data_IF_720566470765
#
_entry.id   IF_720566470765
#
_cell.length_a   1.000
_cell.length_b   1.000
_cell.length_c   1.000
_cell.angle_alpha   90.00
_cell.angle_beta   90.00
_cell.angle_gamma   90.00
#
_symmetry.space_group_name_H-M   'P 1'
#
loop_
_entity.id
_entity.type
_entity.pdbx_description
1 polymer ?
#
# COMPACT_ATOMS: atom_id res chain seq x y z
N UNK A 1 15.81 18.37 13.35
CA UNK A 1 15.87 17.91 12.66
C UNK A 1 14.71 17.52 11.43
N UNK A 2 14.78 18.52 10.76
CA UNK A 2 13.44 18.74 10.02
C UNK A 2 12.10 18.13 9.69
N UNK A 3 11.18 17.99 10.43
CA UNK A 3 9.76 17.94 9.71
C UNK A 3 10.15 18.21 8.48
N UNK A 4 9.14 16.95 7.30
CA UNK A 4 9.35 17.50 5.83
C UNK A 4 10.08 16.94 4.94
N UNK A 5 11.43 16.43 5.27
CA UNK A 5 11.90 16.04 4.06
C UNK A 5 11.76 14.47 3.50
N UNK A 6 10.72 13.81 3.47
CA UNK A 6 9.95 12.69 2.86
C UNK A 6 8.52 13.58 2.05
N UNK A 7 7.85 14.67 2.94
CA UNK A 7 6.81 15.03 2.48
C UNK A 7 6.53 15.90 1.58
N UNK A 8 7.74 16.87 1.22
CA UNK A 8 7.89 17.36 0.69
C UNK A 8 7.41 17.47 -0.97
N UNK A 9 7.62 16.31 -1.34
CA UNK A 9 7.41 15.61 -2.81
C UNK A 9 6.26 15.03 -3.54
N UNK A 10 5.04 15.50 -2.99
CA UNK A 10 3.71 15.45 -3.58
C UNK A 10 3.56 15.69 -4.48
N UNK A 11 3.87 15.58 -5.74
CA UNK A 11 3.72 16.12 -6.91
C UNK A 11 3.52 15.16 -8.18
N UNK A 12 2.52 15.95 -9.24
CA UNK A 12 1.72 15.35 -10.36
C UNK A 12 0.41 14.44 -9.74
N UNK A 13 0.44 13.12 -9.97
CA UNK A 13 -1.10 12.44 -9.87
C UNK A 13 -1.84 12.74 -8.72
N UNK A 14 -1.09 12.52 -7.66
CA UNK A 14 -1.92 12.94 -6.29
C UNK A 14 -2.79 14.35 -6.13
N UNK A 15 -1.97 15.40 -6.60
CA UNK A 15 -1.86 16.80 -6.70
C UNK A 15 -4.02 16.95 -6.95
N UNK A 16 -4.20 16.63 -8.14
CA UNK A 16 -5.34 16.61 -8.64
C UNK A 16 -6.09 15.70 -8.53
N UNK A 17 -6.97 15.42 -7.17
CA UNK A 17 -7.57 14.19 -7.02
C UNK A 17 -8.59 13.80 -5.89
N UNK A 18 -8.98 12.93 -5.34
CA UNK A 18 -9.32 12.42 -3.98
C UNK A 18 -8.36 12.43 -3.08
N UNK A 19 -7.34 11.56 -3.63
CA UNK A 19 -6.18 11.42 -2.96
C UNK A 19 -5.08 12.75 -2.44
N UNK A 20 -5.42 13.61 -3.57
CA UNK A 20 -4.69 15.00 -3.25
C UNK A 20 -5.40 15.82 -2.14
N UNK A 21 -7.21 15.95 -2.07
CA UNK A 21 -8.04 16.15 -1.20
C UNK A 21 -7.85 15.80 0.22
N UNK A 22 -6.94 13.79 0.59
CA UNK A 22 -6.91 13.44 1.53
C UNK A 22 -5.52 13.17 2.08
N UNK A 23 -4.56 14.16 1.24
CA UNK A 23 -3.21 14.24 1.33
C UNK A 23 -3.00 16.01 1.58
N UNK A 24 -4.01 16.73 1.62
CA UNK A 24 -3.98 17.97 1.57
C UNK A 24 -4.51 18.23 3.33
N UNK A 25 -5.38 17.89 3.60
CA UNK A 25 -6.20 17.35 5.47
C UNK A 25 -4.75 17.16 6.04
N UNK A 26 -4.76 15.49 5.79
CA UNK A 26 -3.84 14.55 6.23
C UNK A 26 -2.15 15.18 6.54
N UNK A 27 -1.37 16.19 6.06
CA UNK A 27 -0.29 16.91 5.92
C UNK A 27 -0.85 18.23 6.33
N UNK A 28 -1.85 19.14 5.97
CA UNK A 28 -2.01 20.26 6.23
C UNK A 28 -2.16 20.22 7.96
N UNK A 29 -3.54 19.39 8.82
CA UNK A 29 -3.26 19.13 10.21
C UNK A 29 -1.53 19.52 11.07
N UNK A 30 -0.49 19.25 10.12
CA UNK A 30 0.53 18.50 11.00
C UNK A 30 1.31 19.95 11.16
N UNK A 31 1.15 21.17 9.62
CA UNK A 31 1.51 22.16 9.49
C UNK A 31 0.62 23.08 10.39
N UNK A 32 -0.52 22.69 10.42
CA UNK A 32 -1.20 23.69 11.75
C UNK A 32 -1.14 23.38 13.41
N UNK A 33 -0.93 21.89 13.34
CA UNK A 33 -0.62 21.89 14.73
C UNK A 33 0.96 22.58 14.98
N UNK A 34 2.06 22.07 13.81
CA UNK A 34 3.27 23.39 14.17
C UNK A 34 3.45 24.75 14.01
N UNK A 35 2.38 25.52 13.65
CA UNK A 35 2.25 26.78 13.52
C UNK A 35 1.09 27.19 14.59
N UNK A 36 0.19 26.80 15.27
CA UNK A 36 0.00 26.47 16.14
C UNK A 36 0.91 27.25 17.32
N UNK A 37 2.15 26.43 17.49
CA UNK A 37 3.20 26.64 18.58
C UNK A 37 3.93 28.29 18.36
N UNK A 38 3.86 28.84 17.58
CA UNK A 38 4.28 30.06 16.64
C UNK A 38 3.11 31.10 16.93
N UNK A 39 2.59 31.77 17.99
CA UNK A 39 1.73 32.78 18.22
C UNK A 39 2.86 34.43 17.60
N UNK A 40 2.17 34.78 16.82
CA UNK A 40 2.37 36.22 16.75
C UNK A 40 3.70 37.20 15.86
N UNK A 41 3.68 37.06 14.95
CA UNK A 41 4.16 38.38 14.11
C UNK A 41 5.20 37.82 12.58
N UNK A 42 4.58 38.01 11.68
CA UNK A 42 5.51 38.21 10.38
C UNK A 42 4.83 37.78 8.93
N UNK A 43 4.58 39.19 8.51
CA UNK A 43 4.52 38.95 6.69
C UNK A 43 4.83 37.59 6.18
N UNK A 44 3.49 37.37 5.58
CA UNK A 44 4.25 36.05 4.58
C UNK A 44 4.82 36.09 3.15
N UNK A 45 6.54 36.24 3.55
CA UNK A 45 6.62 35.92 2.40
C UNK A 45 7.05 34.81 1.67
N UNK A 46 6.49 34.66 0.86
CA UNK A 46 6.44 33.50 -0.07
C UNK A 46 7.77 33.26 -1.44
N UNK A 47 8.66 32.87 -0.74
CA UNK A 47 10.33 33.28 -1.33
C UNK A 47 11.12 31.63 -0.72
N UNK A 48 10.36 30.23 -1.30
CA UNK A 48 11.41 29.20 -1.35
C UNK A 48 11.87 29.37 -2.72
N UNK A 49 13.20 29.06 -2.61
CA UNK A 49 14.16 29.22 -3.43
C UNK A 49 13.91 28.11 -5.00
N UNK A 50 13.61 28.36 -5.72
CA UNK A 50 13.36 28.19 -7.21
C UNK A 50 14.38 26.71 -7.78
N UNK A 51 15.33 26.38 -7.06
CA UNK A 51 16.71 25.55 -7.72
C UNK A 51 16.33 23.83 -7.22
N UNK A 52 15.78 23.36 -6.20
CA UNK A 52 15.15 22.25 -5.75
C UNK A 52 14.11 21.30 -6.83
N UNK A 53 14.27 21.81 -8.35
CA UNK A 53 13.42 20.94 -8.84
C UNK A 53 14.19 19.78 -9.87
N UNK A 54 15.32 19.27 -9.53
CA UNK A 54 16.25 18.27 -10.36
C UNK A 54 16.30 17.45 -9.53
N UNK A 55 15.76 16.73 -8.29
CA UNK A 55 15.69 15.85 -7.48
C UNK A 55 14.18 15.24 -7.48
N UNK A 56 13.27 15.78 -7.67
CA UNK A 56 12.05 15.87 -7.61
C UNK A 56 11.24 14.62 -8.75
N UNK A 57 11.81 13.72 -9.60
CA UNK A 57 11.03 13.32 -10.35
C UNK A 57 11.07 11.75 -9.32
N UNK A 58 11.90 11.54 -8.90
CA UNK A 58 12.42 10.17 -8.52
C UNK A 58 11.25 10.02 -6.86
N UNK A 59 11.80 11.32 -6.15
CA UNK A 59 11.25 11.16 -4.88
C UNK A 59 9.62 10.99 -4.97
N UNK A 60 9.10 12.36 -5.76
CA UNK A 60 8.05 12.53 -5.82
C UNK A 60 7.15 11.15 -6.23
N UNK A 61 7.33 10.52 -7.19
CA UNK A 61 6.77 8.91 -7.38
C UNK A 61 6.46 7.99 -6.35
N UNK A 62 7.48 8.00 -5.57
CA UNK A 62 7.80 7.28 -4.66
C UNK A 62 6.54 8.04 -3.15
N UNK A 63 7.25 9.13 -3.13
CA UNK A 63 5.78 9.61 -2.14
C UNK A 63 4.90 9.60 -2.46
N UNK A 64 4.63 9.87 -3.73
CA UNK A 64 2.78 9.41 -4.30
C UNK A 64 2.27 8.14 -4.06
N UNK A 65 3.46 7.00 -4.62
CA UNK A 65 3.21 5.94 -4.21
C UNK A 65 2.64 5.40 -2.40
N UNK A 66 3.78 5.91 -1.71
CA UNK A 66 3.19 5.78 -0.05
C UNK A 66 2.19 6.64 0.44
N UNK A 67 2.16 7.63 0.19
CA UNK A 67 0.30 8.13 0.56
C UNK A 67 0.01 7.12 0.14
N UNK A 68 -0.64 6.73 -0.93
CA UNK A 68 -1.48 5.90 -1.72
C UNK A 68 -1.43 5.06 -0.60
N UNK A 69 -0.34 4.39 -0.60
CA UNK A 69 -0.27 3.05 0.59
C UNK A 69 -1.02 3.42 2.26
N UNK A 70 -0.67 4.57 2.07
CA UNK A 70 -1.48 5.21 3.47
C UNK A 70 -2.67 5.12 3.78
N UNK A 71 -3.05 6.13 2.63
CA UNK A 71 -4.99 6.36 2.89
C UNK A 71 -5.39 4.93 2.60
N UNK A 72 -5.02 3.55 1.24
CA UNK A 72 -5.60 2.71 1.54
C UNK A 72 -5.11 1.46 2.82
N UNK A 73 -4.01 1.47 3.62
CA UNK A 73 -3.94 1.44 5.05
C UNK A 73 -5.15 1.52 5.51
N UNK A 74 -5.24 2.77 6.03
CA UNK A 74 -6.13 3.95 7.08
C UNK A 74 -7.90 3.19 6.71
N UNK A 75 -8.16 2.61 5.71
CA UNK A 75 -9.43 1.82 5.25
C UNK A 75 -9.26 0.19 5.55
N UNK A 76 -8.59 -0.40 5.33
CA UNK A 76 -8.59 -1.66 6.07
C UNK A 76 -8.18 -1.53 7.73
N UNK A 77 -6.93 -1.08 7.78
CA UNK A 77 -6.51 -1.22 9.47
C UNK A 77 -8.31 -0.78 10.49
N UNK A 78 -8.83 -0.04 10.01
CA UNK A 78 -10.23 0.39 10.68
C UNK A 78 -11.19 -0.32 10.08
N UNK A 79 -11.62 -1.41 8.96
CA UNK A 79 -12.88 -2.27 8.62
C UNK A 79 -13.39 -2.76 9.99
N UNK A 80 -12.74 -3.46 10.94
CA UNK A 80 -13.31 -3.80 11.42
C UNK A 80 -13.84 -2.98 12.24
N UNK A 81 -13.65 -1.85 12.70
CA UNK A 81 -13.60 -0.24 13.88
C UNK A 81 -12.77 -0.89 14.61
N UNK A 82 -12.19 -1.05 14.52
CA UNK A 82 -10.79 -0.79 16.20
C UNK A 82 -9.84 -0.99 15.27
N UNK A 83 -8.42 -0.60 15.91
CA UNK A 83 -7.08 -0.30 15.35
C UNK A 83 -6.44 -1.18 15.85
N UNK A 84 -5.60 -2.05 15.50
CA UNK A 84 -4.92 -3.34 16.41
C UNK A 84 -3.33 -2.46 16.62
N UNK A 85 -2.83 -2.77 17.64
CA UNK A 85 -1.17 -2.49 17.71
C UNK A 85 -0.54 -3.06 16.71
N UNK A 86 -0.79 -4.29 16.36
CA UNK A 86 0.18 -5.26 15.46
C UNK A 86 0.13 -4.55 14.07
N UNK A 87 -0.59 -4.41 13.80
CA UNK A 87 -1.33 -3.21 12.39
C UNK A 87 -0.27 -2.01 12.33
N UNK A 88 -0.56 -1.34 13.17
CA UNK A 88 0.25 -0.25 13.74
C UNK A 88 2.06 -0.37 13.87
N UNK A 89 2.07 -1.09 13.95
CA UNK A 89 3.69 -1.43 14.46
C UNK A 89 4.09 -2.40 13.02
N UNK A 90 3.40 -3.26 12.71
CA UNK A 90 3.52 -3.18 10.89
C UNK A 90 3.73 -1.94 10.18
N UNK A 91 3.35 -0.83 9.96
CA UNK A 91 2.96 -0.16 9.30
C UNK A 91 4.40 1.11 9.99
N UNK A 92 4.78 0.97 11.26
CA UNK A 92 5.49 1.78 11.97
C UNK A 92 7.52 0.90 11.49
N UNK A 93 7.13 -0.49 11.60
CA UNK A 93 8.50 -1.21 11.32
C UNK A 93 8.93 -0.95 9.30
N UNK A 94 7.75 -0.34 8.35
CA UNK A 94 7.88 -0.59 6.93
C UNK A 94 8.49 0.79 7.31
N UNK A 95 7.90 2.11 7.10
CA UNK A 95 8.22 3.39 7.18
C UNK A 95 9.56 3.92 7.95
N UNK A 96 10.03 3.36 9.18
CA UNK A 96 11.55 3.07 9.73
C UNK A 96 12.45 2.30 8.59
N UNK A 97 12.22 0.98 8.29
CA UNK A 97 12.67 0.53 7.15
C UNK A 97 12.97 1.17 5.69
N UNK A 98 12.40 2.04 5.27
CA UNK A 98 11.99 2.45 4.30
C UNK A 98 12.40 4.00 4.05
N UNK A 99 12.46 5.03 5.24
CA UNK A 99 12.16 6.41 5.09
C UNK A 99 13.21 6.69 7.02
N UNK A 100 13.88 5.30 7.33
CA UNK A 100 13.99 6.10 8.34
C UNK A 100 13.39 6.47 9.46
N UNK A 101 13.68 6.63 10.64
CA UNK A 101 12.88 6.63 12.23
C UNK A 101 11.99 8.28 11.99
N UNK A 102 12.50 9.12 11.22
CA UNK A 102 11.73 10.14 11.37
C UNK A 102 10.48 10.73 10.52
N UNK A 103 10.17 9.20 9.71
CA UNK A 103 8.82 9.05 8.44
C UNK A 103 7.95 8.45 9.72
N UNK A 104 8.50 7.61 10.82
CA UNK A 104 7.84 7.08 11.62
C UNK A 104 6.78 7.73 12.19
N UNK A 105 7.33 9.01 12.84
CA UNK A 105 6.21 9.98 13.62
C UNK A 105 5.42 10.56 12.63
N UNK A 106 6.02 11.07 11.28
CA UNK A 106 5.20 11.73 10.38
C UNK A 106 4.12 10.63 9.59
N UNK A 107 4.36 9.15 9.18
CA UNK A 107 2.95 8.67 8.97
C UNK A 107 1.96 8.12 9.74
N UNK A 108 2.46 8.10 11.02
CA UNK A 108 1.84 7.73 12.10
C UNK A 108 0.51 8.81 12.44
N UNK A 109 1.09 10.25 11.93
CA UNK A 109 0.34 11.22 12.39
C UNK A 109 -0.70 12.02 11.04
N UNK A 110 -0.40 11.31 10.03
CA UNK A 110 -0.88 11.43 8.82
C UNK A 110 -2.03 10.00 8.61
N UNK A 111 -1.83 8.76 9.44
CA UNK A 111 -2.98 7.46 9.89
C UNK A 111 -3.98 8.29 10.66
N UNK A 112 -3.55 9.48 11.99
CA UNK A 112 -4.44 9.20 12.66
C UNK A 112 -5.43 10.66 11.87
N UNK A 113 -4.72 11.27 11.14
CA UNK A 113 -5.52 12.58 10.57
C UNK A 113 -6.33 11.51 9.40
N UNK A 114 -6.07 10.84 8.94
CA UNK A 114 -6.86 9.89 8.12
C UNK A 114 -7.78 9.32 8.69
N UNK A 115 -7.65 8.52 10.11
CA UNK A 115 -8.97 8.05 10.66
C UNK A 115 -10.03 9.22 11.51
N UNK A 116 -9.38 10.41 11.74
CA UNK A 116 -10.07 11.55 11.62
C UNK A 116 -10.95 12.13 10.88
N UNK A 117 -10.31 12.40 10.13
CA UNK A 117 -11.09 12.83 8.45
C UNK A 117 -12.39 12.05 8.02
N UNK A 118 -12.11 10.38 8.34
CA UNK A 118 -12.92 9.87 8.03
C UNK A 118 -14.29 9.45 8.85
N UNK A 119 -13.85 9.77 9.90
CA UNK A 119 -15.16 10.18 11.08
C UNK A 119 -15.95 10.65 11.12
N UNK A 120 -15.00 12.02 10.51
CA UNK A 120 -15.86 13.70 10.15
C UNK A 120 -17.03 12.72 8.98
N UNK A 121 -16.37 12.38 7.86
CA UNK A 121 -16.77 12.15 6.56
C UNK A 121 -18.14 11.22 6.98
N UNK A 122 -17.79 10.40 7.76
CA UNK A 122 -18.90 9.09 7.89
C UNK A 122 -20.28 9.52 9.19
N UNK A 123 -20.22 10.83 9.63
CA UNK A 123 -20.71 11.63 10.50
C UNK A 123 -22.18 11.96 9.64
N UNK A 124 -21.36 12.62 8.18
CA UNK A 124 -22.51 13.07 7.60
C UNK A 124 -23.24 11.85 6.45
N UNK A 125 -22.64 11.40 5.97
CA UNK A 125 -22.74 9.93 4.73
C UNK A 125 -21.95 8.53 5.50
N UNK A 126 -22.24 7.60 6.17
CA UNK A 126 -21.78 6.44 6.52
C UNK A 126 -20.83 5.80 5.28
N UNK A 127 -21.42 6.28 3.75
CA UNK A 127 -20.87 5.39 3.02
C UNK A 127 -19.63 6.17 1.86
N UNK A 128 -19.44 7.76 2.55
CA UNK A 128 -19.11 9.01 2.11
C UNK A 128 -17.42 8.34 1.91
N UNK A 129 -16.84 8.50 3.13
CA UNK A 129 -15.48 7.48 2.95
C UNK A 129 -15.00 5.96 1.87
N UNK A 130 -15.98 5.34 2.03
CA UNK A 130 -15.89 3.91 1.36
C UNK A 130 -15.91 4.52 -0.40
N UNK A 131 -16.50 5.68 -0.53
CA UNK A 131 -17.16 6.40 -1.70
C UNK A 131 -15.31 6.71 -2.07
N UNK A 132 -14.44 7.56 -1.55
CA UNK A 132 -13.67 8.11 -1.57
C UNK A 132 -12.48 7.54 -2.11
N UNK A 133 -12.30 5.95 -1.04
CA UNK A 133 -11.62 5.01 -1.73
C UNK A 133 -11.57 4.82 -2.91
N UNK A 134 -12.84 4.25 -2.92
CA UNK A 134 -13.21 3.97 -4.49
C UNK A 134 -12.14 4.72 -5.15
N UNK A 135 -12.93 5.96 -5.20
CA UNK A 135 -12.03 7.23 -6.38
C UNK A 135 -10.93 6.86 -6.12
N UNK A 136 -10.06 7.00 -5.02
CA UNK A 136 -8.52 6.93 -4.75
C UNK A 136 -8.01 5.80 -5.50
N UNK A 137 -8.93 4.46 -5.29
CA UNK A 137 -8.26 3.26 -5.92
C UNK A 137 -8.43 3.41 -7.50
N UNK A 138 -9.29 4.45 -8.57
CA UNK A 138 -9.18 4.55 -9.29
C UNK A 138 -8.56 5.57 -10.32
N UNK A 139 -7.86 6.66 -9.23
CA UNK A 139 -7.08 7.13 -9.18
C UNK A 139 -5.54 6.39 -9.21
N UNK A 140 -5.26 5.44 -8.77
CA UNK A 140 -4.09 4.45 -8.53
C UNK A 140 -4.50 3.45 -9.85
N UNK A 141 -5.23 3.14 -9.87
CA UNK A 141 -5.30 2.47 -11.35
C UNK A 141 -5.17 3.15 -12.60
N UNK A 142 -5.74 4.23 -12.84
CA UNK A 142 -5.10 5.56 -13.77
C UNK A 142 -3.83 5.57 -14.07
N UNK A 143 -2.76 5.83 -13.16
CA UNK A 143 -1.78 6.66 -12.80
C UNK A 143 -0.23 5.41 -12.40
N UNK A 144 -0.33 4.14 -11.70
CA UNK A 144 0.50 3.28 -11.64
C UNK A 144 0.42 2.21 -12.35
N UNK A 145 0.87 1.47 -12.69
CA UNK A 145 1.65 -0.13 -13.48
C UNK A 145 1.17 -0.90 -12.48
N UNK A 146 0.64 -1.29 -13.46
CA UNK A 146 -0.08 -3.27 -12.84
C UNK A 146 0.88 -3.78 -11.59
N UNK A 147 2.09 -3.62 -11.71
CA UNK A 147 3.30 -4.21 -11.20
C UNK A 147 3.18 -3.28 -9.22
N UNK A 148 3.15 -1.93 -10.01
CA UNK A 148 3.09 -1.37 -8.81
C UNK A 148 1.90 -1.23 -8.06
N UNK A 149 0.42 -1.22 -8.25
CA UNK A 149 -0.33 -1.66 -7.54
C UNK A 149 -0.65 -2.39 -7.16
N UNK A 150 0.14 -3.75 -7.22
CA UNK A 150 0.20 -4.94 -6.92
C UNK A 150 0.73 -5.17 -6.06
N UNK A 151 2.35 -4.60 -5.31
CA UNK A 151 2.67 -4.37 -4.41
C UNK A 151 2.51 -3.16 -3.33
N UNK A 152 1.38 -2.47 -3.60
CA UNK A 152 0.34 -1.79 -2.78
C UNK A 152 -0.24 -2.67 -2.33
N UNK A 153 -1.37 -3.43 -3.08
CA UNK A 153 -2.07 -4.81 -2.19
C UNK A 153 -1.40 -6.03 -1.05
N UNK A 154 -0.15 -6.30 -1.75
CA UNK A 154 0.82 -7.34 -1.30
C UNK A 154 0.99 -6.09 0.27
N UNK A 155 0.93 -4.89 0.29
CA UNK A 155 1.64 -4.50 1.60
C UNK A 155 0.43 -4.16 2.51
N UNK A 156 -0.95 -3.97 1.55
CA UNK A 156 -2.24 -4.46 2.58
C UNK A 156 -2.38 -5.67 3.24
N UNK A 157 -2.53 -7.00 2.34
CA UNK A 157 -2.29 -7.89 3.21
C UNK A 157 -1.44 -8.30 3.88
N UNK A 158 -0.30 -7.50 3.71
CA UNK A 158 0.67 -7.49 5.43
C UNK A 158 0.29 -6.99 6.12
N UNK A 159 -0.39 -6.10 6.43
CA UNK A 159 -0.60 -5.41 7.33
C UNK A 159 -1.47 -6.28 8.00
N UNK A 160 -3.30 -6.76 7.10
CA UNK A 160 -4.23 -7.45 8.04
C UNK A 160 -3.76 -9.01 8.42
N UNK A 161 -2.75 -9.23 8.09
CA UNK A 161 -1.88 -10.44 8.48
C UNK A 161 -0.76 -10.15 9.48
N UNK A 162 -0.84 -9.26 10.06
CA UNK A 162 0.27 -8.39 11.12
C UNK A 162 0.35 -9.36 12.15
N UNK A 163 -1.36 -9.71 13.10
CA UNK A 163 -1.23 -10.69 14.07
C UNK A 163 -1.40 -11.64 13.80
N UNK A 164 -1.56 -12.63 12.16
CA UNK A 164 -1.66 -13.80 12.18
C UNK A 164 -3.47 -13.97 11.78
N UNK A 165 -4.52 -13.38 12.21
CA UNK A 165 -6.11 -13.38 12.09
C UNK A 165 -6.70 -12.23 11.13
N UNK A 166 -6.78 -12.82 10.02
CA UNK A 166 -7.48 -11.75 9.17
C UNK A 166 -8.66 -11.72 9.27
N UNK A 167 -9.85 -10.84 9.68
CA UNK A 167 -11.45 -11.15 9.82
C UNK A 167 -12.28 -11.19 8.68
N UNK A 168 -13.05 -11.05 8.36
CA UNK A 168 -13.99 -11.15 7.19
C UNK A 168 -13.82 -9.70 6.74
N UNK A 169 -14.25 -8.42 7.66
CA UNK A 169 -14.67 -7.36 7.10
C UNK A 169 -13.43 -6.88 6.67
N UNK A 170 -12.00 -7.45 7.36
CA UNK A 170 -10.63 -6.92 6.17
C UNK A 170 -10.13 -7.24 4.92
N UNK A 171 -10.59 -9.16 4.80
CA UNK A 171 -10.89 -9.71 3.52
C UNK A 171 -11.67 -8.65 2.69
N UNK A 172 -12.72 -8.51 2.79
CA UNK A 172 -13.89 -7.98 1.76
C UNK A 172 -13.46 -6.50 1.80
N UNK A 173 -12.44 -5.50 2.70
CA UNK A 173 -12.26 -4.29 2.14
C UNK A 173 -10.73 -4.75 1.61
N UNK A 174 -10.48 -5.50 1.72
CA UNK A 174 -8.58 -5.54 0.70
C UNK A 174 -9.41 -6.21 -0.73
N UNK A 175 -10.76 -7.30 -0.76
CA UNK A 175 -11.14 -7.34 -1.98
C UNK A 175 -11.48 -6.17 -2.65
N UNK A 176 -12.27 -5.46 -1.97
CA UNK A 176 -13.09 -3.92 -2.97
C UNK A 176 -11.64 -3.20 -3.07
N UNK A 177 -10.70 -2.78 -2.50
CA UNK A 177 -9.73 -1.63 -2.86
C UNK A 177 -9.03 -2.58 -3.81
N UNK A 178 -8.61 -3.96 -3.96
CA UNK A 178 -8.13 -4.72 -5.28
C UNK A 178 -8.91 -4.08 -6.21
N UNK A 179 -10.09 -4.62 -6.66
CA UNK A 179 -10.95 -4.52 -7.49
C UNK A 179 -11.25 -2.72 -7.92
N UNK A 180 -11.14 -1.91 -7.10
CA UNK A 180 -11.00 -0.46 -7.46
C UNK A 180 -9.39 0.43 -7.79
N UNK A 181 -8.36 -0.45 -7.40
CA UNK A 181 -7.22 -0.77 -8.20
C UNK A 181 -7.22 -1.31 -9.59
N UNK A 182 -8.29 -1.70 -9.81
CA UNK A 182 -8.33 -2.84 -11.28
C UNK A 182 -7.07 -4.00 -11.12
N UNK A 183 -7.37 -4.39 -9.86
CA UNK A 183 -6.68 -6.05 -9.28
C UNK A 183 -7.95 -6.97 -9.51
N UNK A 184 -7.41 -8.32 -9.33
CA UNK A 184 -8.55 -9.38 -9.29
C UNK A 184 -8.72 -9.70 -8.14
N UNK A 185 -9.99 -10.52 -7.14
CA UNK A 185 -10.18 -11.36 -6.04
C UNK A 185 -9.09 -12.21 -6.18
N UNK A 186 -8.96 -12.96 -7.27
CA UNK A 186 -7.73 -14.00 -7.17
C UNK A 186 -6.59 -13.68 -6.47
N UNK A 187 -6.24 -12.55 -6.35
CA UNK A 187 -4.58 -11.69 -6.13
C UNK A 187 -4.93 -11.66 -4.98
N UNK A 188 -5.57 -11.03 -3.73
CA UNK A 188 -6.34 -10.86 -3.06
C UNK A 188 -5.80 -12.47 -1.80
N UNK A 189 -7.10 -13.08 -2.77
CA UNK A 189 -6.74 -14.77 -2.26
C UNK A 189 -5.53 -15.53 -2.63
N UNK A 190 -4.58 -15.46 -3.62
CA UNK A 190 -3.60 -16.33 -3.97
C UNK A 190 -2.58 -14.83 -2.64
N UNK A 191 -2.51 -13.92 -2.32
CA UNK A 191 -1.79 -13.06 -1.37
C UNK A 191 -1.71 -13.69 0.22
N UNK A 192 -3.05 -13.60 0.53
CA UNK A 192 -3.44 -14.38 1.58
C UNK A 192 -3.13 -15.89 2.14
N UNK A 193 -2.91 -16.41 1.04
CA UNK A 193 -2.29 -17.47 0.90
C UNK A 193 -0.91 -18.21 1.06
N UNK A 194 -0.05 -16.80 1.17
CA UNK A 194 0.97 -17.52 0.66
C UNK A 194 2.15 -17.86 1.94
N UNK A 195 1.42 -18.00 2.88
CA UNK A 195 2.41 -18.66 4.44
C UNK A 195 1.87 -19.76 4.44
N UNK A 196 0.97 -20.32 3.37
CA UNK A 196 0.42 -21.82 3.85
C UNK A 196 1.34 -22.83 3.62
N UNK A 197 1.86 -23.89 4.00
CA UNK A 197 2.53 -25.17 3.92
C UNK A 197 1.79 -26.49 3.63
N UNK A 198 0.45 -26.19 3.25
CA UNK A 198 -0.27 -27.03 2.40
C UNK A 198 -0.08 -27.55 0.60
N UNK A 199 0.04 -28.24 -0.02
CA UNK A 199 -0.30 -28.52 -1.14
C UNK A 199 -1.46 -27.72 -1.74
N UNK A 200 -2.94 -27.75 -0.89
CA UNK A 200 -3.79 -26.85 -1.31
C UNK A 200 -3.21 -25.31 -1.57
N UNK A 201 -2.90 -24.96 -0.66
CA UNK A 201 -2.52 -23.49 -0.26
C UNK A 201 -1.26 -23.31 -1.28
N UNK A 202 -0.48 -23.83 -1.51
CA UNK A 202 0.67 -23.64 -3.13
C UNK A 202 -0.43 -23.21 -4.13
N UNK A 203 -1.63 -24.28 -4.63
CA UNK A 203 -2.47 -23.94 -5.51
C UNK A 203 -2.78 -22.99 -5.45
N UNK A 204 -3.45 -22.68 -4.41
CA UNK A 204 -4.24 -21.15 -4.31
C UNK A 204 -3.20 -19.81 -4.71
N UNK A 205 -1.54 -19.74 -3.96
CA UNK A 205 -0.61 -19.36 -4.40
C UNK A 205 -0.70 -19.26 -6.10
N UNK A 206 -0.53 -20.27 -6.67
CA UNK A 206 -0.39 -19.76 -8.05
C UNK A 206 -1.30 -19.79 -8.94
N UNK A 207 -2.49 -18.96 -7.72
CA UNK A 207 -3.79 -19.14 -8.86
C UNK A 207 -4.75 -20.05 -9.71
N UNK A 208 -4.43 -21.55 -9.23
CA UNK A 208 -4.85 -22.49 -10.05
C UNK A 208 -5.51 -23.88 -9.26
N UNK A 209 -6.73 -24.24 -9.90
CA UNK A 209 -7.20 -25.37 -9.35
C UNK A 209 -5.96 -26.60 -9.24
N UNK A 210 -6.12 -27.13 -8.21
CA UNK A 210 -5.57 -28.48 -7.64
C UNK A 210 -5.53 -29.52 -9.02
N UNK A 211 -6.93 -29.07 -10.01
CA UNK A 211 -7.29 -29.95 -11.23
C UNK A 211 -6.61 -29.88 -12.40
N UNK A 212 -5.85 -28.72 -12.01
CA UNK A 212 -5.29 -27.97 -13.57
C UNK A 212 -4.39 -28.62 -13.38
N UNK A 213 -4.30 -28.89 -14.96
CA UNK A 213 -3.24 -29.60 -15.67
C UNK A 213 -2.08 -29.14 -15.81
N UNK A 214 -0.72 -29.91 -16.19
CA UNK A 214 0.74 -29.45 -15.89
C UNK A 214 0.70 -28.55 -16.50
N UNK A 215 1.02 -28.02 -17.91
CA UNK A 215 0.94 -26.77 -18.75
C UNK A 215 0.55 -25.53 -18.06
N UNK A 216 -0.89 -25.70 -17.33
CA UNK A 216 -1.43 -24.72 -16.99
C UNK A 216 -0.77 -24.34 -15.34
N UNK A 217 -0.57 -25.29 -14.60
CA UNK A 217 0.35 -25.13 -13.25
C UNK A 217 1.64 -23.98 -14.08
N UNK A 218 2.86 -24.62 -14.85
CA UNK A 218 3.59 -24.11 -15.39
C UNK A 218 3.10 -22.47 -15.77
N UNK A 219 2.30 -22.75 -17.04
CA UNK A 219 2.22 -20.85 -17.31
C UNK A 219 2.21 -19.88 -16.25
N UNK A 220 0.72 -20.51 -14.88
CA UNK A 220 0.58 -19.87 -14.00
C UNK A 220 1.55 -19.47 -12.99
N UNK A 221 2.49 -20.16 -13.31
CA UNK A 221 4.04 -19.81 -12.77
C UNK A 221 4.93 -18.79 -13.13
N UNK A 222 4.87 -19.02 -14.54
CA UNK A 222 5.79 -18.19 -15.42
C UNK A 222 5.08 -16.49 -15.01
N UNK A 223 3.38 -16.65 -15.42
CA UNK A 223 3.45 -15.22 -15.48
C UNK A 223 3.27 -14.83 -13.65
N UNK A 224 2.74 -15.68 -13.00
CA UNK A 224 3.17 -14.97 -11.42
C UNK A 224 4.63 -14.05 -10.86
N UNK A 225 5.66 -14.70 -11.50
CA UNK A 225 7.41 -14.68 -11.74
C UNK A 225 7.33 -13.19 -12.15
N UNK A 226 7.04 -13.29 -13.65
CA UNK A 226 6.88 -12.07 -14.46
C UNK A 226 5.99 -10.77 -13.91
N UNK A 227 5.45 -11.33 -13.07
CA UNK A 227 4.20 -10.01 -12.50
C UNK A 227 4.73 -9.54 -11.03
N UNK A 228 5.98 -10.36 -10.66
CA UNK A 228 6.61 -9.79 -9.05
C UNK A 228 7.74 -9.93 -9.36
N UNK A 229 8.28 -9.73 -10.23
CA UNK A 229 9.99 -9.60 -10.47
C UNK A 229 10.44 -8.20 -9.77
N UNK A 230 11.68 -8.56 -9.03
CA UNK A 230 11.63 -7.30 -9.20
C UNK A 230 12.06 -6.02 -9.62
N UNK A 231 12.47 -5.88 -10.83
CA UNK A 231 12.74 -5.34 -11.59
C UNK A 231 11.70 -4.27 -12.03
N UNK A 232 10.86 -5.03 -12.26
CA UNK A 232 9.01 -4.07 -12.40
C UNK A 232 8.81 -3.19 -11.74
N UNK A 233 9.01 -3.08 -10.45
CA UNK A 233 9.30 -2.06 -8.95
C UNK A 233 10.79 -1.64 -9.00
N UNK A 234 11.57 -1.58 -9.43
CA UNK A 234 13.08 -1.06 -8.79
C UNK A 234 12.70 0.72 -8.89
N UNK A 235 11.76 1.05 -9.85
CA UNK A 235 11.60 2.56 -9.75
C UNK A 235 10.84 3.06 -8.58
N UNK A 236 10.53 2.43 -7.35
CA UNK A 236 9.92 2.48 -6.30
C UNK A 236 10.99 2.38 -4.70
N UNK A 237 12.08 2.10 -5.30
CA UNK A 237 13.06 2.26 -4.30
C UNK A 237 13.84 0.78 -4.02
N UNK A 238 14.74 0.76 -3.61
CA UNK A 238 14.88 -1.05 -3.01
C UNK A 238 14.08 -1.32 -1.98
N UNK A 239 13.54 -0.75 -1.15
CA UNK A 239 12.93 -1.66 -0.40
C UNK A 239 11.88 -2.27 -0.61
N UNK A 240 10.90 -1.75 -1.86
CA UNK A 240 9.69 -1.99 -2.63
C UNK A 240 10.05 -3.41 -3.32
N UNK A 241 11.59 -3.16 -3.86
CA UNK A 241 12.37 -4.28 -5.05
C UNK A 241 12.50 -5.30 -3.95
N UNK A 242 13.09 -5.03 -2.80
CA UNK A 242 13.29 -6.52 -1.55
C UNK A 242 11.85 -7.39 -1.78
N UNK A 243 10.74 -6.35 -1.28
CA UNK A 243 9.60 -7.00 -0.88
C UNK A 243 9.10 -7.74 -2.07
N UNK A 244 9.59 -7.32 -3.19
CA UNK A 244 8.65 -8.11 -4.69
C UNK A 244 9.95 -9.16 -4.03
N UNK A 245 10.70 -9.35 -4.24
CA UNK A 245 11.77 -10.77 -4.07
C UNK A 245 11.57 -11.40 -3.23
N UNK A 246 11.28 -11.34 -2.02
CA UNK A 246 10.71 -11.94 -0.80
C UNK A 246 9.01 -12.62 -1.38
N UNK A 247 8.32 -12.01 -2.48
CA UNK A 247 7.07 -12.86 -2.51
C UNK A 247 7.16 -13.50 -3.69
N UNK A 248 8.72 -13.20 -4.68
CA UNK A 248 9.12 -14.41 -5.53
C UNK A 248 9.52 -15.47 -5.41
N UNK A 249 10.15 -15.46 -3.63
CA UNK A 249 10.55 -16.88 -3.67
C UNK A 249 10.03 -17.29 -2.67
N UNK A 250 8.59 -16.62 -2.35
CA UNK A 250 7.28 -17.82 -2.04
C UNK A 250 6.61 -18.39 -3.30
N UNK A 251 6.68 -17.54 -4.42
CA UNK A 251 6.08 -18.05 -5.75
C UNK A 251 6.70 -19.40 -5.66
N UNK A 252 8.08 -19.26 -5.74
CA UNK A 252 9.10 -20.37 -6.40
C UNK A 252 8.73 -21.32 -5.23
N UNK A 253 8.69 -21.41 -4.36
CA UNK A 253 8.64 -22.48 -2.93
C UNK A 253 7.09 -22.97 -3.27
N UNK A 254 5.85 -22.23 -3.70
CA UNK A 254 4.80 -22.85 -3.73
C UNK A 254 4.96 -23.52 -5.12
N UNK A 255 5.75 -23.68 -5.94
CA UNK A 255 6.02 -23.94 -7.17
C UNK A 255 6.76 -25.80 -6.87
N UNK A 256 7.67 -25.19 -6.09
CA UNK A 256 8.92 -26.52 -5.89
C UNK A 256 8.04 -27.67 -5.04
N UNK A 257 6.38 -26.94 -4.12
CA UNK A 257 5.52 -28.28 -3.76
C UNK A 257 4.92 -28.73 -4.68
N UNK A 258 4.12 -27.77 -5.47
CA UNK A 258 3.57 -28.49 -6.39
C UNK A 258 4.33 -29.78 -7.42
N UNK A 259 5.68 -28.96 -7.79
CA UNK A 259 5.77 -29.72 -8.87
C UNK A 259 6.70 -31.88 -8.21
N UNK A 260 6.98 -31.13 -6.91
CA UNK A 260 7.38 -32.31 -6.02
C UNK A 260 5.75 -33.25 -6.15
N UNK A 261 4.40 -32.55 -5.71
CA UNK A 261 3.26 -33.62 -5.42
C UNK A 261 3.41 -34.25 -6.90
N UNK A 262 3.52 -33.66 -8.01
CA UNK A 262 2.93 -33.94 -9.25
C UNK A 262 4.01 -34.79 -10.36
N UNK A 263 5.43 -34.84 -9.44
CA UNK A 263 6.65 -35.75 -10.31
C UNK A 263 7.16 -34.92 -11.31
N UNK A 264 6.77 -33.92 -11.82
CA UNK A 264 7.45 -32.66 -12.16
C UNK A 264 8.43 -32.23 -12.64
N UNK A 265 9.63 -32.05 -13.40
CA UNK A 265 11.06 -31.61 -13.51
C UNK A 265 10.67 -30.53 -13.92
#
# INVERSE_FOLDING_TARGET
MGYGKWIGGILGFMAQGPLGALAGFAIGSLFDTAAGSVEQGGERTAGGNMNDYEDAGYGGRRNSFLFSMLVMASYIIRADGRIMHSEMEFVRRFLRMNFGDAAVEEGQQILLNLFEQRKRMEQTDPQSFRRTIHDCGRQIAANLGYEERLQLLNFLVQIAQSDGNVCMEEIDALKEVAIAMGLSVQEVESMLNLKGDSLAEAYKVLEVEPTATDDEVRAAYRRLALKHHPDRVATLGEDIRRAAEEKLQQINAAKERIWKARGLK
#
